data_IF_820234557010
#
_entry.id   IF_820234557010
#
_cell.length_a   1.000
_cell.length_b   1.000
_cell.length_c   1.000
_cell.angle_alpha   90.00
_cell.angle_beta   90.00
_cell.angle_gamma   90.00
#
_symmetry.space_group_name_H-M   'P 1'
#
loop_
_entity.id
_entity.type
_entity.pdbx_description
1 polymer ?
#
# COMPACT_ATOMS: atom_id res chain seq x y z
N UNK A 1 18.52 -3.91 -7.44
CA UNK A 1 17.50 -3.04 -8.36
C UNK A 1 16.63 -3.52 -8.22
N UNK A 2 15.19 -3.00 -8.27
CA UNK A 2 13.54 -2.91 -7.93
C UNK A 2 13.41 -2.86 -9.95
N UNK A 3 12.54 -4.26 -10.06
CA UNK A 3 11.91 -4.55 -11.63
C UNK A 3 10.65 -4.81 -11.60
N UNK A 4 9.56 -4.89 -12.71
CA UNK A 4 8.16 -5.24 -12.77
C UNK A 4 7.28 -4.00 -12.63
N UNK A 5 5.99 -4.14 -12.79
CA UNK A 5 5.09 -3.07 -13.05
C UNK A 5 4.21 -2.77 -12.35
N UNK A 6 4.26 -3.76 -10.76
CA UNK A 6 3.52 -3.44 -9.73
C UNK A 6 4.09 -2.43 -8.82
N UNK A 7 3.28 -1.23 -8.79
CA UNK A 7 4.19 -0.17 -8.07
C UNK A 7 4.01 0.01 -6.55
N UNK A 8 2.66 -1.18 -6.21
CA UNK A 8 2.63 -0.90 -4.48
C UNK A 8 3.92 -2.15 -4.08
N UNK A 9 4.09 -2.99 -4.97
CA UNK A 9 5.65 -4.04 -4.25
C UNK A 9 6.58 -3.05 -4.40
N UNK A 10 7.00 -2.37 -5.71
CA UNK A 10 8.05 -1.74 -5.84
C UNK A 10 8.26 -0.52 -4.38
N UNK A 11 7.14 0.08 -4.50
CA UNK A 11 6.96 0.96 -2.93
C UNK A 11 7.52 0.34 -1.56
N UNK A 12 6.58 -0.85 -1.43
CA UNK A 12 6.98 -1.54 -0.41
C UNK A 12 8.41 -1.98 0.03
N UNK A 13 9.34 -2.51 -1.16
CA UNK A 13 10.36 -2.96 -1.20
C UNK A 13 11.14 -1.80 -0.99
N UNK A 14 11.22 -0.34 -1.58
CA UNK A 14 11.87 0.65 -1.65
C UNK A 14 12.21 1.30 -0.04
N UNK A 15 10.77 1.41 0.23
CA UNK A 15 10.70 1.47 1.70
C UNK A 15 11.72 0.70 2.70
N UNK A 16 11.56 -0.50 2.53
CA UNK A 16 12.18 -1.22 3.70
C UNK A 16 14.04 -0.67 3.74
N UNK A 17 13.93 -1.25 2.01
CA UNK A 17 15.39 -0.80 1.85
C UNK A 17 16.04 0.59 2.08
N UNK A 18 15.02 1.41 2.21
CA UNK A 18 15.20 3.00 2.46
C UNK A 18 15.54 2.97 4.43
N UNK A 19 14.47 2.21 4.70
CA UNK A 19 14.57 1.93 6.15
C UNK A 19 15.93 1.21 6.85
N UNK A 20 15.84 0.11 6.47
CA UNK A 20 16.80 -0.44 6.49
C UNK A 20 18.56 0.42 6.23
N UNK A 21 18.85 1.10 5.19
CA UNK A 21 19.94 1.92 5.15
C UNK A 21 20.24 2.96 6.05
N UNK A 22 19.26 3.61 5.99
CA UNK A 22 18.74 4.82 7.28
C UNK A 22 19.76 4.46 8.72
N UNK A 23 18.99 3.12 9.36
CA UNK A 23 19.84 2.22 10.32
C UNK A 23 20.80 1.89 10.27
N UNK A 24 21.44 1.71 9.08
CA UNK A 24 22.52 1.84 8.79
C UNK A 24 23.63 3.11 9.10
N UNK A 25 22.57 3.97 8.80
CA UNK A 25 23.97 5.59 8.82
C UNK A 25 23.75 6.09 7.62
N UNK A 26 22.86 5.59 6.22
CA UNK A 26 22.86 6.23 5.13
C UNK A 26 22.05 7.25 4.88
N UNK A 27 22.41 8.56 5.14
CA UNK A 27 21.23 9.39 5.71
C UNK A 27 21.19 10.38 4.39
N UNK A 28 21.98 10.44 3.87
CA UNK A 28 22.39 11.16 2.33
C UNK A 28 21.19 10.41 0.81
N UNK A 29 20.52 11.11 0.51
CA UNK A 29 19.91 10.22 -0.91
C UNK A 29 20.07 11.74 -2.33
N UNK A 30 21.03 10.54 -2.81
CA UNK A 30 20.75 12.06 -4.07
C UNK A 30 19.69 10.88 -5.15
N UNK A 31 19.23 11.42 -6.15
CA UNK A 31 17.87 11.28 -6.78
C UNK A 31 18.20 11.23 -8.44
N UNK A 32 18.58 10.59 -9.25
CA UNK A 32 18.93 10.70 -10.79
C UNK A 32 17.78 10.48 -11.49
N UNK A 33 17.27 11.21 -12.47
CA UNK A 33 16.14 10.39 -13.19
C UNK A 33 17.24 9.92 -14.59
N UNK A 34 15.98 8.78 -15.31
CA UNK A 34 16.99 8.48 -16.50
C UNK A 34 18.04 9.40 -17.31
N UNK A 35 17.87 10.50 -17.38
CA UNK A 35 18.81 12.07 -18.16
C UNK A 35 19.99 11.93 -17.35
N UNK A 36 19.66 11.74 -16.37
CA UNK A 36 20.88 12.01 -15.04
C UNK A 36 22.07 11.31 -14.81
N UNK A 37 21.41 10.05 -15.16
CA UNK A 37 22.32 8.53 -14.54
C UNK A 37 24.00 9.07 -14.85
N UNK A 38 24.61 9.24 -16.00
CA UNK A 38 25.90 9.83 -16.68
C UNK A 38 26.37 10.80 -15.27
N UNK A 39 25.72 11.17 -14.55
CA UNK A 39 26.46 11.73 -13.49
C UNK A 39 26.94 11.11 -12.41
N UNK A 40 26.75 10.17 -12.11
CA UNK A 40 26.24 8.47 -11.01
C UNK A 40 28.27 9.10 -10.95
N UNK A 41 28.55 8.63 -12.15
CA UNK A 41 30.34 8.34 -11.52
C UNK A 41 30.98 9.64 -10.99
N UNK A 42 30.70 10.63 -11.51
CA UNK A 42 31.71 12.31 -11.00
C UNK A 42 30.95 12.37 -9.66
N UNK A 43 29.52 11.44 -9.42
CA UNK A 43 29.13 12.03 -7.90
C UNK A 43 30.00 11.05 -6.98
N UNK A 44 30.10 9.69 -7.52
CA UNK A 44 31.07 8.18 -6.22
C UNK A 44 32.33 8.90 -6.65
N UNK A 45 33.26 9.57 -7.63
CA UNK A 45 34.30 9.68 -7.93
C UNK A 45 34.65 11.01 -6.61
N UNK A 46 33.74 11.83 -6.27
CA UNK A 46 34.24 13.02 -5.06
C UNK A 46 33.95 12.53 -3.93
N UNK A 47 32.88 11.60 -3.31
CA UNK A 47 32.83 10.64 -2.11
C UNK A 47 34.03 10.79 -2.29
N UNK A 48 34.40 9.84 -3.39
CA UNK A 48 35.94 9.09 -2.70
C UNK A 48 36.91 9.29 -2.52
N UNK A 49 37.13 11.07 -3.35
CA UNK A 49 38.12 12.03 -3.33
C UNK A 49 38.98 12.05 -2.06
N UNK A 50 38.04 12.54 -0.38
CA UNK A 50 38.59 13.00 0.29
C UNK A 50 38.45 11.87 2.03
N UNK A 51 38.73 10.80 2.29
CA UNK A 51 38.23 10.03 3.34
C UNK A 51 38.01 10.93 4.52
N UNK A 52 38.24 11.67 4.53
CA UNK A 52 38.06 12.32 6.07
C UNK A 52 36.40 13.23 5.57
N UNK A 53 35.71 13.19 4.47
CA UNK A 53 34.34 14.01 4.04
C UNK A 53 33.60 12.75 3.44
N UNK A 54 33.86 11.10 3.49
CA UNK A 54 33.18 10.37 3.18
C UNK A 54 31.67 10.18 3.74
N UNK A 55 30.74 10.60 3.27
CA UNK A 55 29.40 10.31 3.55
C UNK A 55 28.73 9.24 3.09
N UNK A 56 27.66 8.70 3.79
CA UNK A 56 26.94 7.49 3.35
C UNK A 56 25.95 7.69 2.83
N UNK A 57 25.81 7.07 1.51
CA UNK A 57 25.45 8.47 0.67
C UNK A 57 24.47 6.85 -0.46
N UNK A 58 23.10 7.07 -0.48
CA UNK A 58 22.27 6.64 -1.10
C UNK A 58 22.20 7.22 -2.59
N UNK A 59 23.10 6.17 -3.86
CA UNK A 59 22.84 7.11 -5.24
C UNK A 59 20.85 5.93 -5.63
N UNK A 60 20.01 7.05 -5.64
CA UNK A 60 18.68 6.66 -6.08
C UNK A 60 18.54 6.78 -7.54
N UNK A 61 18.29 6.03 -8.66
CA UNK A 61 18.29 6.00 -9.92
C UNK A 61 16.78 5.42 -10.70
N UNK A 62 16.21 6.71 -11.03
CA UNK A 62 14.84 6.53 -11.54
C UNK A 62 14.67 6.19 -13.13
N UNK A 63 14.33 4.59 -13.21
CA UNK A 63 14.32 4.71 -14.85
C UNK A 63 12.90 3.91 -15.46
N UNK A 64 11.98 5.23 -15.96
CA UNK A 64 10.72 4.86 -16.35
C UNK A 64 10.19 4.69 -17.25
N UNK A 65 11.11 4.72 -18.30
CA UNK A 65 10.70 3.96 -20.06
C UNK A 65 11.57 3.51 -20.72
N UNK A 66 11.58 2.71 -21.89
CA UNK A 66 12.03 2.27 -22.74
C UNK A 66 13.00 1.23 -22.46
N UNK A 67 14.22 0.88 -23.04
CA UNK A 67 15.32 -0.20 -23.23
C UNK A 67 15.88 0.45 -21.88
N UNK A 68 16.39 -0.39 -21.53
CA UNK A 68 17.31 -0.17 -19.75
C UNK A 68 18.32 0.94 -20.07
N UNK A 69 18.80 1.53 -19.82
CA UNK A 69 19.72 2.56 -20.03
C UNK A 69 21.14 2.38 -19.98
N UNK A 70 22.07 1.78 -21.35
CA UNK A 70 23.48 1.70 -21.31
C UNK A 70 24.05 2.47 -20.36
N UNK A 71 24.26 3.81 -19.77
CA UNK A 71 25.14 4.28 -18.34
C UNK A 71 24.62 3.58 -17.69
N UNK A 72 23.35 3.39 -17.08
CA UNK A 72 22.95 2.05 -15.61
C UNK A 72 23.95 1.26 -15.91
N UNK A 73 24.47 0.33 -17.09
CA UNK A 73 24.69 -1.22 -17.44
C UNK A 73 26.46 -0.34 -17.11
N UNK A 74 26.76 0.42 -17.62
CA UNK A 74 28.16 0.72 -17.89
C UNK A 74 28.67 0.87 -16.08
N UNK A 75 27.94 1.94 -15.68
CA UNK A 75 27.64 2.16 -14.37
C UNK A 75 27.99 0.85 -13.51
N UNK A 76 27.11 -0.15 -13.73
CA UNK A 76 27.01 -1.75 -13.04
C UNK A 76 28.42 -2.34 -13.36
N UNK A 77 28.56 -2.13 -14.43
CA UNK A 77 30.01 -3.03 -14.54
C UNK A 77 31.31 -2.53 -14.03
N UNK A 78 31.42 -1.13 -13.17
CA UNK A 78 32.74 -1.18 -12.77
C UNK A 78 32.65 -1.67 -11.24
N UNK A 79 34.38 -2.45 -11.16
CA UNK A 79 34.66 -2.62 -9.95
C UNK A 79 34.73 -2.68 -8.74
N UNK A 80 34.92 -1.19 -8.34
CA UNK A 80 35.15 -0.23 -7.52
C UNK A 80 33.69 0.13 -6.70
N UNK A 81 32.44 0.06 -7.34
CA UNK A 81 31.32 0.37 -7.04
C UNK A 81 30.69 -1.13 -5.58
N UNK A 82 31.53 -2.04 -5.63
CA UNK A 82 31.06 -3.04 -5.16
C UNK A 82 31.92 -3.32 -3.95
N UNK A 83 33.42 -2.83 -4.06
CA UNK A 83 34.36 -2.56 -3.33
C UNK A 83 34.25 -1.33 -1.98
N UNK A 84 33.19 -0.23 -2.38
CA UNK A 84 32.72 0.78 -1.25
C UNK A 84 31.69 0.06 -0.21
N UNK A 85 32.10 0.99 0.81
CA UNK A 85 31.36 1.19 2.04
C UNK A 85 30.48 1.43 2.51
N UNK A 86 30.71 3.14 1.52
CA UNK A 86 29.91 4.08 1.82
C UNK A 86 28.76 4.35 1.14
N UNK A 87 28.32 3.77 -0.19
CA UNK A 87 27.54 4.12 -1.19
C UNK A 87 26.83 2.80 -0.98
N UNK A 88 25.51 3.37 -1.38
CA UNK A 88 24.29 2.28 -1.57
C UNK A 88 23.56 2.78 -3.17
N UNK A 89 23.45 1.97 -4.14
CA UNK A 89 22.82 2.16 -5.17
C UNK A 89 21.71 1.24 -5.33
N UNK A 90 20.68 2.15 -5.51
CA UNK A 90 18.61 1.60 -5.51
C UNK A 90 18.41 2.01 -7.27
N UNK A 91 18.27 1.19 -8.28
CA UNK A 91 18.00 1.49 -9.79
C UNK A 91 16.68 0.66 -9.20
N UNK A 92 15.35 1.88 -9.41
CA UNK A 92 14.25 1.84 -9.76
C UNK A 92 13.85 1.55 -11.42
N UNK A 93 13.49 0.25 -11.92
CA UNK A 93 13.26 0.70 -13.38
C UNK A 93 12.01 -0.69 -13.74
N UNK A 94 11.32 0.67 -14.68
CA UNK A 94 10.03 -0.35 -15.55
C UNK A 94 10.16 -1.41 -16.42
N UNK A 95 11.40 -2.32 -16.25
CA UNK A 95 11.82 -3.18 -17.53
C UNK A 95 11.32 -4.49 -16.60
N UNK A 96 10.21 -5.47 -17.20
CA UNK A 96 8.93 -6.50 -16.75
C UNK A 96 10.42 -7.67 -16.52
N UNK A 97 11.43 -7.92 -17.65
CA UNK A 97 12.06 -8.59 -17.71
C UNK A 97 13.71 -8.25 -17.75
N UNK A 98 14.82 -8.95 -16.93
CA UNK A 98 15.97 -8.53 -16.80
C UNK A 98 16.12 -9.48 -17.77
N UNK A 99 17.60 -9.16 -18.33
CA UNK A 99 18.14 -9.93 -19.27
C UNK A 99 19.06 -11.12 -18.42
N UNK A 100 19.00 -12.69 -19.19
CA UNK A 100 19.60 -13.82 -18.59
C UNK A 100 21.23 -13.43 -18.95
N UNK A 101 21.70 -12.64 -19.08
CA UNK A 101 23.29 -12.41 -19.64
C UNK A 101 23.34 -11.00 -19.76
N UNK A 102 25.17 -10.95 -19.14
CA UNK A 102 25.55 -9.91 -19.63
C UNK A 102 26.30 -9.00 -18.26
N UNK A 103 27.47 -9.14 -18.32
CA UNK A 103 28.77 -8.63 -17.10
C UNK A 103 27.99 -8.17 -15.86
N UNK A 104 27.14 -6.76 -16.49
CA UNK A 104 26.61 -6.18 -15.43
C UNK A 104 25.29 -7.01 -14.81
N UNK A 105 24.78 -7.60 -15.23
CA UNK A 105 23.29 -8.76 -14.82
C UNK A 105 24.82 -9.50 -13.41
N UNK A 106 25.48 -10.20 -13.90
CA UNK A 106 25.99 -11.32 -13.03
C UNK A 106 26.61 -10.48 -12.16
N UNK A 107 27.57 -8.69 -12.17
CA UNK A 107 28.04 -8.37 -11.13
C UNK A 107 26.61 -8.33 -10.06
N UNK A 108 24.99 -7.66 -10.54
CA UNK A 108 24.33 -7.62 -9.62
C UNK A 108 24.13 -9.19 -9.41
N UNK A 109 23.72 -9.90 -9.68
CA UNK A 109 23.59 -11.22 -9.22
C UNK A 109 24.65 -11.60 -7.87
N UNK A 110 25.90 -11.06 -7.60
CA UNK A 110 27.13 -11.74 -7.48
C UNK A 110 27.05 -10.65 -6.14
N UNK A 111 27.15 -9.16 -6.31
CA UNK A 111 26.95 -8.47 -5.23
C UNK A 111 25.63 -7.58 -5.15
N UNK A 112 24.94 -7.66 -5.47
CA UNK A 112 23.28 -7.12 -5.22
C UNK A 112 22.16 -8.28 -5.09
N UNK A 113 21.03 -7.45 -4.96
CA UNK A 113 19.75 -8.14 -5.38
C UNK A 113 19.07 -7.06 -5.97
N UNK A 114 18.17 -8.07 -7.15
CA UNK A 114 17.43 -7.80 -8.03
C UNK A 114 15.73 -8.04 -7.14
N UNK A 115 14.95 -7.26 -7.09
CA UNK A 115 13.97 -7.58 -6.68
C UNK A 115 12.52 -7.46 -8.06
N UNK A 116 12.12 -8.45 -8.27
CA UNK A 116 10.77 -8.36 -9.26
C UNK A 116 9.48 -8.10 -8.47
N UNK A 117 9.57 -6.85 -8.83
CA UNK A 117 7.61 -6.09 -8.69
C UNK A 117 6.92 -6.74 -9.74
N UNK A 118 6.79 -7.99 -10.27
CA UNK A 118 5.56 -8.73 -10.76
C UNK A 118 4.12 -8.30 -10.58
N UNK A 119 3.10 -8.49 -11.45
CA UNK A 119 1.91 -8.94 -11.00
C UNK A 119 1.65 -9.78 -9.96
N UNK A 120 1.01 -10.26 -9.02
CA UNK A 120 1.15 -10.92 -7.98
C UNK A 120 -0.07 -11.83 -8.69
N UNK A 121 0.04 -13.27 -8.64
CA UNK A 121 -0.84 -14.68 -8.98
C UNK A 121 -2.42 -14.51 -7.65
N UNK A 122 -3.24 -14.85 -7.69
CA UNK A 122 -4.06 -14.46 -6.78
C UNK A 122 -4.06 -14.99 -6.11
N UNK A 123 -3.30 -16.35 -5.35
CA UNK A 123 -3.05 -16.84 -4.08
C UNK A 123 -1.80 -15.95 -3.46
N UNK A 124 -0.88 -15.15 -4.81
CA UNK A 124 0.49 -14.46 -3.92
C UNK A 124 -0.32 -13.03 -3.33
N UNK A 125 -0.99 -12.94 -3.74
CA UNK A 125 -1.84 -11.85 -3.21
C UNK A 125 -2.85 -11.69 -2.06
N UNK A 126 -3.21 -12.79 -2.45
CA UNK A 126 -4.02 -13.38 -0.68
C UNK A 126 -3.17 -12.63 0.29
N UNK A 127 -1.60 -14.00 -0.18
CA UNK A 127 -0.73 -13.70 1.42
C UNK A 127 -0.20 -13.13 1.56
N UNK A 128 0.23 -12.29 0.04
CA UNK A 128 0.69 -10.74 0.27
C UNK A 128 -0.50 -9.73 1.31
N UNK A 129 -1.51 -9.95 0.88
CA UNK A 129 -2.67 -8.85 1.81
C UNK A 129 -2.56 -9.14 3.03
N UNK A 130 -2.96 -11.23 3.36
CA UNK A 130 -2.56 -11.01 4.76
C UNK A 130 -1.57 -10.56 5.62
N UNK A 131 -0.50 -10.75 4.98
CA UNK A 131 1.00 -10.30 5.57
C UNK A 131 0.77 -8.65 6.09
N UNK A 132 0.12 -7.43 4.99
CA UNK A 132 -0.37 -6.18 4.88
C UNK A 132 -1.26 -6.22 6.49
N UNK A 133 -2.23 -6.88 6.92
CA UNK A 133 -2.93 -7.01 7.51
C UNK A 133 -2.59 -7.88 9.22
N UNK A 134 -1.54 -8.31 9.23
CA UNK A 134 -0.65 -8.50 10.22
C UNK A 134 -0.81 -7.92 11.44
N UNK A 135 -1.32 -6.38 11.69
CA UNK A 135 -0.83 -5.63 12.52
C UNK A 135 -2.83 -5.71 13.27
N UNK A 136 -3.73 -6.48 12.42
CA UNK A 136 -4.82 -7.12 12.88
C UNK A 136 -5.33 -8.00 13.65
N UNK A 137 -6.02 -7.50 15.17
CA UNK A 137 -6.28 -9.00 15.65
C UNK A 137 -7.02 -9.93 14.85
N UNK A 138 -6.69 -11.86 14.95
CA UNK A 138 -6.81 -13.03 14.46
C UNK A 138 -7.77 -13.09 14.01
N UNK A 139 -8.93 -12.85 14.67
CA UNK A 139 -10.34 -13.04 14.62
C UNK A 139 -10.78 -11.95 13.56
N UNK A 140 -10.22 -10.88 13.25
CA UNK A 140 -10.49 -9.69 12.34
C UNK A 140 -9.98 -10.01 10.94
N UNK A 141 -8.73 -10.73 11.21
CA UNK A 141 -8.04 -10.85 9.61
C UNK A 141 -9.13 -11.96 8.53
N UNK A 142 -10.04 -12.18 8.53
CA UNK A 142 -10.58 -12.88 7.49
C UNK A 142 -11.45 -11.75 7.17
N UNK A 143 -11.70 -11.17 7.87
CA UNK A 143 -13.47 -10.50 8.21
C UNK A 143 -12.51 -8.98 6.76
N UNK A 144 -11.36 -8.46 6.97
CA UNK A 144 -11.25 -7.43 6.54
C UNK A 144 -10.11 -7.90 5.52
N UNK A 145 -9.81 -8.74 5.69
CA UNK A 145 -8.74 -9.58 4.55
C UNK A 145 -9.52 -10.05 3.24
N UNK A 146 -11.22 -10.95 3.68
CA UNK A 146 -11.78 -11.24 2.50
C UNK A 146 -12.51 -9.52 2.17
N UNK A 147 -13.03 -9.13 2.52
CA UNK A 147 -13.21 -7.77 1.90
C UNK A 147 -12.41 -7.27 1.00
N UNK A 148 -11.22 -6.55 1.75
CA UNK A 148 -10.18 -5.60 0.52
C UNK A 148 -9.97 -6.63 -0.26
N UNK A 149 -9.56 -7.38 -0.16
CA UNK A 149 -9.02 -8.85 -1.49
C UNK A 149 -10.44 -8.41 -2.49
N UNK A 150 -11.48 -8.91 -2.10
CA UNK A 150 -13.07 -8.80 -3.23
C UNK A 150 -13.26 -7.61 -3.51
N UNK A 151 -12.73 -6.58 -2.95
CA UNK A 151 -13.37 -5.22 -3.57
C UNK A 151 -12.22 -4.86 -4.29
N UNK A 152 -10.64 -5.23 -3.95
CA UNK A 152 -9.61 -4.61 -4.83
C UNK A 152 -8.52 -5.61 -5.72
N UNK A 153 -9.36 -6.65 -6.38
CA UNK A 153 -8.58 -7.49 -6.56
C UNK A 153 -8.00 -7.35 -8.01
N UNK A 154 -6.24 -7.71 -7.87
CA UNK A 154 -5.82 -7.14 -8.79
C UNK A 154 -5.54 -5.83 -8.52
N UNK A 155 -5.94 -5.32 -8.27
CA UNK A 155 -5.34 -3.64 -7.43
C UNK A 155 -4.54 -3.51 -5.82
N UNK A 156 -3.31 -4.19 -5.77
CA UNK A 156 -2.68 -3.76 -4.94
C UNK A 156 -2.46 -2.09 -4.46
N UNK A 157 -2.57 -1.66 -5.26
CA UNK A 157 -2.72 -0.18 -4.66
C UNK A 157 -4.02 0.50 -3.84
N UNK A 158 -4.92 -0.17 -4.10
CA UNK A 158 -6.12 0.18 -3.30
C UNK A 158 -6.43 -0.64 -2.27
N UNK A 159 -5.70 -1.99 -2.20
CA UNK A 159 -5.19 -2.78 -1.19
C UNK A 159 -4.73 -2.49 -0.07
N UNK A 160 -3.37 -1.51 -0.78
CA UNK A 160 -2.76 -0.87 0.13
C UNK A 160 -3.29 0.56 0.60
N UNK A 161 -3.94 1.00 0.29
CA UNK A 161 -4.25 2.65 0.36
C UNK A 161 -5.40 1.99 1.89
N UNK A 162 -6.47 0.80 1.69
CA UNK A 162 -7.33 0.29 2.71
C UNK A 162 -6.72 -0.14 3.75
N UNK A 163 -5.50 -0.86 3.56
CA UNK A 163 -4.71 -0.97 4.83
C UNK A 163 -3.76 0.03 5.56
N UNK A 164 -3.68 0.81 5.03
CA UNK A 164 -3.37 2.24 5.79
C UNK A 164 -4.16 3.01 6.04
N UNK A 165 -5.79 2.87 6.02
CA UNK A 165 -6.71 3.50 6.97
C UNK A 165 -6.82 2.40 7.53
N UNK A 166 -7.13 1.33 7.53
CA UNK A 166 -7.14 0.68 8.87
C UNK A 166 -5.97 0.65 9.67
N UNK A 167 -4.47 0.34 9.46
CA UNK A 167 -3.64 0.95 10.55
C UNK A 167 -3.80 2.30 11.23
N UNK A 168 -4.42 3.25 10.53
CA UNK A 168 -4.46 4.56 11.38
C UNK A 168 -5.45 4.89 12.57
N UNK A 169 -6.84 3.40 11.58
CA UNK A 169 -7.81 3.45 12.74
C UNK A 169 -7.18 2.64 14.07
N UNK A 170 -6.68 1.36 13.84
CA UNK A 170 -6.11 0.41 14.90
C UNK A 170 -4.59 1.28 15.55
N UNK A 171 -3.67 2.01 15.02
CA UNK A 171 -2.74 2.60 15.60
C UNK A 171 -2.85 3.93 16.73
N UNK A 172 -3.64 4.57 15.99
CA UNK A 172 -4.28 5.82 16.82
C UNK A 172 -4.72 5.15 17.86
N UNK A 173 -5.30 3.60 18.66
CA UNK A 173 -5.47 3.68 19.60
C UNK A 173 -4.50 3.05 20.74
N UNK A 174 -3.69 3.45 19.79
CA UNK A 174 -2.47 2.86 20.94
C UNK A 174 -1.91 3.90 22.12
N UNK A 175 -2.52 4.76 22.60
CA UNK A 175 -2.15 5.90 24.10
C UNK A 175 -3.34 4.64 25.27
N UNK A 176 -3.51 3.16 24.54
CA UNK A 176 -4.64 2.34 25.77
C UNK A 176 -3.65 1.71 26.10
N UNK A 177 -2.60 1.53 27.12
CA UNK A 177 -2.09 0.10 27.35
C UNK A 177 -3.56 -1.08 27.80
N UNK A 178 -3.76 -1.57 26.97
CA UNK A 178 -4.30 -2.66 27.42
C UNK A 178 -3.84 -3.89 26.43
N UNK A 179 -3.08 -4.92 26.88
CA UNK A 179 -2.61 -5.74 26.47
C UNK A 179 -3.60 -7.41 27.19
N UNK A 180 -5.08 -6.97 26.74
CA UNK A 180 -5.70 -7.52 27.09
C UNK A 180 -6.45 -8.40 25.53
N UNK A 181 -5.71 -9.14 25.06
CA UNK A 181 -6.64 -10.08 24.09
C UNK A 181 -7.80 -10.97 24.79
N UNK A 182 -8.91 -9.70 24.97
CA UNK A 182 -10.00 -10.31 25.82
C UNK A 182 -10.57 -10.57 24.50
N UNK A 183 -11.43 -11.67 24.01
CA UNK A 183 -11.82 -12.67 23.26
C UNK A 183 -12.81 -11.68 22.62
N UNK A 184 -12.76 -11.20 21.51
CA UNK A 184 -13.84 -10.47 21.10
C UNK A 184 -14.85 -11.49 19.64
N UNK A 185 -15.47 -12.47 20.60
CA UNK A 185 -16.49 -13.24 20.41
C UNK A 185 -17.49 -12.67 19.64
N UNK A 186 -18.06 -12.51 18.50
CA UNK A 186 -19.50 -11.89 18.34
C UNK A 186 -20.01 -12.97 18.33
N UNK A 187 -20.97 -13.09 19.30
CA UNK A 187 -21.86 -13.59 19.85
C UNK A 187 -23.53 -13.50 19.88
N UNK A 188 -23.66 -12.56 18.40
CA UNK A 188 -24.87 -12.06 17.95
C UNK A 188 -25.22 -12.57 16.82
N UNK A 189 -24.26 -12.59 15.90
CA UNK A 189 -24.41 -13.18 14.31
C UNK A 189 -24.21 -11.52 14.07
N UNK A 190 -25.10 -10.48 14.19
CA UNK A 190 -24.08 -9.05 14.32
C UNK A 190 -22.86 -8.79 14.34
N UNK A 191 -22.59 -8.03 12.90
CA UNK A 191 -21.52 -7.67 12.46
C UNK A 191 -21.11 -6.57 11.92
N UNK A 192 -20.15 -5.52 12.26
CA UNK A 192 -20.18 -4.26 11.44
C UNK A 192 -20.43 -4.01 10.21
N UNK A 193 -20.48 -5.33 9.35
CA UNK A 193 -20.88 -5.43 8.00
C UNK A 193 -22.49 -5.45 7.99
N UNK A 194 -23.31 -6.19 8.60
CA UNK A 194 -24.73 -6.00 9.04
C UNK A 194 -25.01 -4.58 8.96
N UNK A 195 -24.15 -3.21 9.53
CA UNK A 195 -24.92 -2.24 9.49
C UNK A 195 -24.51 -1.65 7.77
N UNK A 196 -23.41 -2.03 6.96
CA UNK A 196 -23.42 -1.40 5.83
C UNK A 196 -24.92 -2.10 5.42
N UNK A 197 -25.50 -3.27 5.13
CA UNK A 197 -26.74 -3.48 4.80
C UNK A 197 -27.65 -2.56 5.30
N UNK A 198 -27.95 -2.41 6.76
CA UNK A 198 -29.00 -1.93 7.10
C UNK A 198 -28.91 -0.63 6.84
N UNK A 199 -27.48 0.19 6.50
CA UNK A 199 -27.90 1.44 6.37
C UNK A 199 -28.01 1.81 4.91
N UNK A 200 -27.56 0.64 3.87
CA UNK A 200 -28.05 0.78 1.98
C UNK A 200 -29.40 0.49 1.80
N UNK A 201 -30.45 -0.34 2.97
CA UNK A 201 -31.36 -0.92 3.08
C UNK A 201 -32.61 0.13 3.39
N UNK A 202 -31.57 1.19 4.53
CA UNK A 202 -32.26 2.35 4.96
C UNK A 202 -32.94 2.05 6.27
N UNK A 203 -32.69 0.65 6.82
CA UNK A 203 -33.07 0.25 7.78
C UNK A 203 -32.27 1.30 8.76
N UNK A 204 -32.42 2.24 9.41
CA UNK A 204 -31.61 2.89 10.20
C UNK A 204 -31.29 2.94 11.65
N UNK A 205 -33.10 2.31 11.99
CA UNK A 205 -33.29 1.99 13.32
C UNK A 205 -32.62 0.97 13.85
N UNK A 206 -32.50 0.10 13.13
CA UNK A 206 -31.74 -1.52 13.34
C UNK A 206 -30.23 -1.14 13.33
N UNK A 207 -29.61 -0.01 11.72
CA UNK A 207 -28.63 0.45 12.01
C UNK A 207 -27.96 1.01 13.53
N UNK A 208 -28.77 1.87 14.04
CA UNK A 208 -27.78 2.32 15.22
C UNK A 208 -28.32 1.38 16.66
N UNK A 209 -29.16 0.72 16.26
CA UNK A 209 -29.25 -0.49 17.83
C UNK A 209 -28.13 -1.17 17.61
N UNK A 210 -27.55 -1.78 16.35
CA UNK A 210 -26.72 -2.33 16.31
C UNK A 210 -24.99 -1.61 16.50
N UNK A 211 -24.86 -0.43 16.02
CA UNK A 211 -23.90 0.69 16.32
C UNK A 211 -23.55 0.47 17.90
N UNK A 212 -24.90 0.74 19.15
CA UNK A 212 -25.06 1.66 20.08
C UNK A 212 -24.32 -0.31 21.27
N UNK A 213 -25.16 -1.12 20.47
CA UNK A 213 -24.51 -2.88 21.01
C UNK A 213 -23.16 -2.85 20.78
N UNK A 214 -22.46 -2.84 19.24
CA UNK A 214 -21.68 -2.82 19.36
C UNK A 214 -20.15 -2.04 20.22
N UNK A 215 -20.77 -0.56 20.00
CA UNK A 215 -20.24 0.35 20.69
C UNK A 215 -19.25 -0.03 22.48
N UNK A 216 -21.15 -0.63 23.05
CA UNK A 216 -21.07 -1.08 24.18
C UNK A 216 -20.66 -2.59 24.50
N UNK A 217 -20.14 -3.18 23.93
CA UNK A 217 -19.61 -4.59 23.71
C UNK A 217 -18.00 -4.76 23.51
N UNK A 218 -17.31 -4.24 23.43
CA UNK A 218 -16.05 -3.53 22.76
C UNK A 218 -15.34 -2.14 22.61
N UNK A 219 -14.55 -1.47 22.77
CA UNK A 219 -13.83 -0.47 22.01
C UNK A 219 -13.34 -1.00 20.79
N UNK A 220 -12.86 -1.94 20.83
CA UNK A 220 -12.38 -2.51 19.37
C UNK A 220 -13.28 -2.36 18.20
N UNK A 221 -14.67 -2.35 18.53
CA UNK A 221 -15.74 -2.39 17.42
C UNK A 221 -15.45 -1.03 17.26
N UNK A 222 -15.18 0.34 17.38
CA UNK A 222 -15.56 1.62 17.00
C UNK A 222 -14.19 1.45 15.88
N UNK A 223 -13.53 0.88 15.67
CA UNK A 223 -12.30 1.30 14.07
C UNK A 223 -13.21 0.69 13.00
N UNK A 224 -14.08 -0.52 13.00
CA UNK A 224 -14.60 -1.41 12.00
C UNK A 224 -15.85 -0.81 11.94
N UNK A 225 -16.97 0.14 12.86
CA UNK A 225 -17.69 0.79 12.53
C UNK A 225 -17.26 1.99 11.87
N UNK A 226 -16.26 2.50 12.15
CA UNK A 226 -15.95 4.09 11.47
C UNK A 226 -15.98 3.89 10.07
N UNK A 227 -15.38 1.94 10.14
CA UNK A 227 -14.25 2.18 8.51
C UNK A 227 -15.36 2.03 7.86
N UNK A 228 -16.73 1.47 8.08
CA UNK A 228 -17.52 0.91 7.04
C UNK A 228 -18.73 1.96 6.73
N UNK A 229 -18.81 2.96 8.05
CA UNK A 229 -19.11 4.69 7.41
C UNK A 229 -18.58 5.30 6.81
N UNK A 230 -17.52 5.28 7.01
CA UNK A 230 -16.69 6.14 5.73
C UNK A 230 -16.74 5.14 4.52
N UNK A 231 -16.57 3.85 4.41
CA UNK A 231 -16.99 3.27 3.22
C UNK A 231 -17.94 3.59 2.48
N UNK A 232 -19.13 3.68 3.17
CA UNK A 232 -20.56 4.25 2.80
C UNK A 232 -20.64 5.41 2.04
N UNK A 233 -20.06 6.48 2.98
CA UNK A 233 -20.24 7.83 2.71
C UNK A 233 -19.18 8.58 1.41
N UNK A 234 -17.99 7.77 1.52
CA UNK A 234 -16.96 8.41 0.45
C UNK A 234 -17.74 7.27 -0.98
N UNK A 235 -18.36 6.06 -0.61
CA UNK A 235 -18.53 5.55 -2.30
C UNK A 235 -19.94 6.04 -2.55
N UNK A 236 -21.06 6.84 -1.37
CA UNK A 236 -22.07 7.37 -2.20
C UNK A 236 -21.67 8.58 -2.98
N UNK A 237 -20.60 9.73 -2.26
CA UNK A 237 -20.31 10.87 -2.81
C UNK A 237 -19.45 10.64 -4.03
N UNK A 238 -18.20 9.50 -4.29
CA UNK A 238 -17.92 9.53 -5.38
C UNK A 238 -19.04 9.28 -6.46
N UNK A 239 -19.80 8.43 -6.42
CA UNK A 239 -21.14 7.77 -7.05
C UNK A 239 -21.68 8.84 -7.86
N UNK A 240 -22.17 10.10 -6.84
CA UNK A 240 -23.18 11.00 -7.23
C UNK A 240 -22.06 11.85 -8.23
N UNK A 241 -20.86 12.59 -8.16
CA UNK A 241 -19.64 13.08 -9.17
C UNK A 241 -19.20 11.95 -10.29
N UNK A 242 -19.77 11.07 -10.62
CA UNK A 242 -19.71 10.24 -11.70
C UNK A 242 -20.36 10.34 -12.49
N UNK A 243 -19.61 10.17 -14.00
CA UNK A 243 -20.75 9.45 -15.02
C UNK A 243 -20.94 8.32 -14.96
N UNK A 244 -20.23 7.37 -14.70
CA UNK A 244 -20.58 6.23 -14.75
C UNK A 244 -20.38 5.69 -13.04
N UNK A 245 -22.11 5.71 -12.69
CA UNK A 245 -22.25 5.33 -11.48
C UNK A 245 -22.10 3.82 -11.14
N UNK A 246 -22.00 2.93 -11.31
CA UNK A 246 -21.78 1.62 -11.22
C UNK A 246 -20.46 1.26 -10.88
N UNK A 247 -19.83 1.17 -11.99
CA UNK A 247 -18.24 1.47 -12.50
C UNK A 247 -17.86 2.07 -10.88
N UNK A 248 -18.13 3.47 -10.78
CA UNK A 248 -17.50 4.05 -9.50
C UNK A 248 -17.83 2.93 -8.07
N UNK A 249 -19.14 2.55 -7.76
CA UNK A 249 -19.31 1.81 -6.73
C UNK A 249 -18.62 0.61 -6.56
N UNK A 250 -17.75 0.05 -7.98
CA UNK A 250 -17.61 -1.29 -8.05
C UNK A 250 -16.07 -0.29 -8.00
N UNK A 251 -15.25 0.30 -8.53
CA UNK A 251 -14.00 0.77 -8.00
C UNK A 251 -13.93 1.21 -6.64
N UNK A 252 -15.01 1.26 -5.68
CA UNK A 252 -14.86 1.87 -4.51
C UNK A 252 -15.12 0.75 -3.84
N UNK A 253 -14.94 -0.83 -4.36
CA UNK A 253 -14.85 -1.72 -3.06
C UNK A 253 -16.94 -1.89 -2.77
N UNK A 254 -17.68 -1.88 -3.31
CA UNK A 254 -19.26 -1.73 -3.74
C UNK A 254 -19.30 -3.28 -4.10
N UNK A 255 -19.81 -4.20 -3.31
CA UNK A 255 -19.93 -5.66 -4.05
C UNK A 255 -21.03 -5.43 -4.93
N UNK A 256 -21.22 -6.59 -5.96
CA UNK A 256 -21.90 -6.44 -7.10
C UNK A 256 -23.36 -6.95 -6.48
N UNK A 257 -23.32 -7.91 -6.06
CA UNK A 257 -25.13 -7.65 -5.06
C UNK A 257 -24.99 -6.82 -4.39
N UNK A 258 -24.72 -5.80 -4.01
CA UNK A 258 -25.31 -4.68 -3.04
C UNK A 258 -24.74 -2.95 -3.92
N UNK A 259 -24.37 -3.07 -5.15
CA UNK A 259 -24.60 -1.93 -5.92
C UNK A 259 -25.54 -1.47 -6.31
N UNK A 260 -27.27 -2.04 -6.39
CA UNK A 260 -28.18 -1.80 -6.40
C UNK A 260 -28.93 -1.09 -5.20
N UNK A 261 -28.60 -1.64 -4.53
CA UNK A 261 -29.03 -1.17 -3.18
C UNK A 261 -28.19 0.35 -2.48
N UNK A 262 -27.54 0.32 -3.15
CA UNK A 262 -26.23 1.50 -2.94
C UNK A 262 -27.14 2.82 -4.04
N UNK A 263 -27.42 1.99 -5.41
CA UNK A 263 -28.21 3.10 -6.31
C UNK A 263 -29.44 3.14 -5.52
N UNK A 264 -30.18 2.40 -5.06
CA UNK A 264 -31.76 3.25 -4.45
C UNK A 264 -31.12 3.98 -3.54
N UNK A 265 -30.16 4.08 -2.02
CA UNK A 265 -29.74 4.72 -1.49
C UNK A 265 -29.51 6.24 -1.87
N UNK A 266 -28.48 6.38 -2.92
CA UNK A 266 -28.22 7.43 -3.16
C UNK A 266 -29.28 7.93 -4.46
N UNK A 267 -30.24 7.74 -5.02
CA UNK A 267 -31.17 8.04 -5.99
C UNK A 267 -32.14 9.32 -6.07
N UNK A 268 -32.40 9.63 -4.70
CA UNK A 268 -32.91 10.87 -4.16
C UNK A 268 -32.06 11.79 -3.43
N UNK A 269 -30.48 11.41 -3.07
CA UNK A 269 -29.93 12.10 -2.48
C UNK A 269 -29.22 13.22 -3.46
N UNK A 270 -28.76 14.25 -2.32
CA UNK A 270 -27.90 15.39 -3.16
C UNK A 270 -26.53 14.87 -2.10
N UNK A 271 -25.02 15.85 -3.21
CA UNK A 271 -23.49 15.39 -2.54
C UNK A 271 -23.74 16.29 -1.06
N UNK A 272 -24.48 17.62 -1.35
CA UNK A 272 -24.66 17.96 -0.26
C UNK A 272 -24.82 17.36 0.87
N UNK A 273 -25.52 16.20 1.42
CA UNK A 273 -26.30 15.59 2.29
C UNK A 273 -25.39 14.32 3.14
N UNK A 274 -24.25 14.19 1.89
CA UNK A 274 -23.27 13.54 2.42
C UNK A 274 -22.19 14.12 2.74
N UNK A 275 -21.73 15.24 2.18
CA UNK A 275 -20.61 16.11 2.35
C UNK A 275 -20.39 16.49 4.47
N UNK A 276 -21.61 16.71 4.27
CA UNK A 276 -21.98 17.01 6.13
C UNK A 276 -21.96 16.56 6.77
N UNK A 277 -22.00 15.25 6.53
CA UNK A 277 -21.24 14.28 7.10
C UNK A 277 -19.82 13.72 7.26
N UNK A 278 -19.05 13.92 6.70
CA UNK A 278 -17.73 14.42 6.54
C UNK A 278 -17.17 16.01 6.73
N UNK A 279 -17.14 16.50 7.61
CA UNK A 279 -17.45 17.27 8.42
C UNK A 279 -17.41 17.07 9.77
#
# INVERSE_FOLDING_TARGET
MLTGGEIALKQDALTKILDALNNQGFIQKISLNQDEVDQAEEIISRNSESSLFQENLIIYMKHTSGRFPESIKRLLEQNFLYNSTNIAIIIESSIEKTPTSGTWIRNLDKYGLIINCKKLKQDEEKLWLKRQLDFLPKNLLPLFGASIFQNNEKDLLNQKNEVNLLKLLFLNEKDHESNTTDHITFHSGLSAFEIEDMIIEKDYKKAVETINYLKESSDQNSAPIIWIIAKIINSCLETLQSSNKRSTLKKNGVWPSKVNSYLALIKNSKTTDFLKLNQ
#
